data_IF_533098649971
#
_entry.id   IF_533098649971
#
_cell.length_a   1.000
_cell.length_b   1.000
_cell.length_c   1.000
_cell.angle_alpha   90.00
_cell.angle_beta   90.00
_cell.angle_gamma   90.00
#
_symmetry.space_group_name_H-M   'P 1'
#
loop_
_entity.id
_entity.type
_entity.pdbx_description
1 polymer ?
#
# COMPACT_ATOMS: atom_id res chain seq x y z
N UNK A 1 38.28 21.60 60.50
CA UNK A 1 38.29 21.93 59.80
C UNK A 1 37.01 21.75 58.78
N UNK A 2 37.10 22.76 57.74
CA UNK A 2 36.20 22.97 56.50
C UNK A 2 36.33 21.77 55.23
N UNK A 3 35.00 21.57 55.04
CA UNK A 3 34.57 21.54 53.34
C UNK A 3 33.21 21.33 53.48
N UNK A 4 32.75 22.83 52.40
CA UNK A 4 31.62 23.21 52.14
C UNK A 4 31.81 23.03 50.56
N UNK A 5 31.04 21.71 50.18
CA UNK A 5 30.72 21.55 48.62
C UNK A 5 29.81 21.88 47.68
N UNK A 6 30.13 22.85 47.22
CA UNK A 6 29.02 24.10 46.41
C UNK A 6 28.86 23.29 45.21
N UNK A 7 28.01 22.52 45.05
CA UNK A 7 27.46 21.83 43.52
C UNK A 7 27.09 22.89 43.02
N UNK A 8 28.19 22.94 41.53
CA UNK A 8 27.72 24.14 40.79
C UNK A 8 27.13 23.51 39.79
N UNK A 9 25.24 24.07 39.50
CA UNK A 9 25.04 24.40 38.14
C UNK A 9 25.86 23.23 37.09
N UNK A 10 24.85 22.32 36.83
CA UNK A 10 24.46 21.70 35.59
C UNK A 10 23.76 22.13 34.61
N UNK A 11 24.15 22.63 33.53
CA UNK A 11 23.38 23.51 32.60
C UNK A 11 22.43 22.20 31.84
N UNK A 12 21.02 22.31 32.16
CA UNK A 12 20.17 21.32 32.03
C UNK A 12 19.22 21.90 30.50
N UNK A 13 20.37 22.17 29.62
CA UNK A 13 20.04 22.49 27.88
C UNK A 13 19.75 21.10 27.41
N UNK A 14 18.11 20.75 27.49
CA UNK A 14 17.45 19.50 26.41
C UNK A 14 17.56 19.65 25.65
N UNK A 15 18.36 18.72 24.29
CA UNK A 15 18.36 19.32 22.90
C UNK A 15 16.90 19.06 22.56
N UNK A 16 16.13 20.44 22.33
CA UNK A 16 15.09 20.27 21.62
C UNK A 16 14.86 20.01 20.27
N UNK A 17 14.50 18.33 20.49
CA UNK A 17 14.46 17.64 19.18
C UNK A 17 13.52 18.64 17.93
N UNK A 18 13.65 19.17 17.52
CA UNK A 18 12.87 19.83 16.24
C UNK A 18 13.20 18.65 15.04
N UNK A 19 11.67 18.45 15.31
CA UNK A 19 11.40 17.25 13.87
C UNK A 19 11.46 17.66 12.55
N UNK A 20 12.16 17.02 11.99
CA UNK A 20 12.45 17.28 10.36
C UNK A 20 10.93 17.64 9.29
N UNK A 21 11.45 19.46 9.46
CA UNK A 21 10.07 20.13 8.31
C UNK A 21 9.77 19.33 7.39
N UNK A 22 10.13 18.52 7.20
CA UNK A 22 10.15 17.32 5.24
C UNK A 22 9.08 16.28 6.13
N UNK A 23 8.51 15.90 6.96
CA UNK A 23 8.06 14.49 7.52
C UNK A 23 6.73 14.68 7.03
N UNK A 24 6.33 14.56 6.10
CA UNK A 24 5.07 14.44 5.09
C UNK A 24 3.97 13.44 6.34
N UNK A 25 3.25 14.30 6.70
CA UNK A 25 2.23 13.80 7.69
C UNK A 25 1.05 13.37 7.07
N UNK A 26 1.18 11.61 7.10
CA UNK A 26 0.35 10.81 6.60
C UNK A 26 -1.00 10.77 7.20
N UNK A 27 -1.85 10.28 6.92
CA UNK A 27 -3.74 9.91 7.80
C UNK A 27 -3.59 9.05 8.19
N UNK A 28 -4.11 7.96 9.22
CA UNK A 28 -4.65 6.45 9.21
C UNK A 28 -5.15 6.16 8.32
N UNK A 29 -4.66 6.28 6.62
CA UNK A 29 -4.64 5.23 6.24
C UNK A 29 -3.21 4.75 5.03
N UNK A 30 -3.72 3.80 4.67
CA UNK A 30 -2.57 2.78 3.86
C UNK A 30 -2.56 1.99 3.20
N UNK A 31 -2.74 2.38 1.51
CA UNK A 31 -2.85 1.38 0.35
C UNK A 31 -1.81 0.45 0.07
N UNK A 32 -1.83 -0.51 0.20
CA UNK A 32 -0.58 -1.62 0.18
C UNK A 32 -0.66 -2.43 -1.33
N UNK A 33 0.62 -2.70 -2.10
CA UNK A 33 0.38 -3.07 -3.37
C UNK A 33 1.65 -4.44 -3.44
N UNK A 34 0.45 -5.59 -3.70
CA UNK A 34 0.87 -6.88 -3.72
C UNK A 34 1.79 -7.08 -5.14
N UNK A 35 2.69 -7.15 -5.46
CA UNK A 35 3.82 -7.35 -6.73
C UNK A 35 4.28 -9.29 -6.77
N UNK A 36 4.16 -9.22 -8.30
CA UNK A 36 5.23 -11.06 -8.08
C UNK A 36 7.02 -10.57 -8.07
N UNK A 37 7.71 -11.78 -8.22
CA UNK A 37 9.02 -11.75 -7.41
C UNK A 37 9.97 -10.42 -8.27
N UNK A 38 9.64 -10.24 -9.09
CA UNK A 38 9.95 -8.87 -10.12
C UNK A 38 9.99 -7.63 -9.67
N UNK A 39 9.04 -7.54 -8.51
CA UNK A 39 8.94 -5.91 -7.21
C UNK A 39 8.42 -5.19 -8.89
N UNK A 40 9.12 -4.08 -8.05
CA UNK A 40 8.85 -2.52 -9.13
C UNK A 40 10.16 -2.78 -10.30
N UNK A 41 10.48 -4.00 -10.27
CA UNK A 41 11.26 -3.97 -11.62
C UNK A 41 10.27 -4.89 -12.71
N UNK A 42 9.24 -4.73 -12.75
CA UNK A 42 8.22 -5.18 -13.67
C UNK A 42 7.53 -3.63 -14.08
N UNK A 43 7.29 -3.73 -15.14
CA UNK A 43 6.91 -2.65 -16.08
C UNK A 43 5.41 -2.27 -15.42
N UNK A 44 4.28 -3.13 -15.20
CA UNK A 44 3.37 -3.35 -14.95
C UNK A 44 2.93 -2.52 -13.72
N UNK A 45 3.97 -3.17 -12.45
CA UNK A 45 3.54 -3.12 -11.08
C UNK A 45 4.49 -1.28 -11.32
N UNK A 46 5.57 -1.52 -11.53
CA UNK A 46 6.36 0.16 -11.61
C UNK A 46 4.60 1.48 -11.91
N UNK A 47 4.04 0.73 -12.98
CA UNK A 47 2.93 1.79 -13.53
C UNK A 47 1.65 1.60 -12.56
N UNK A 48 1.35 0.73 -11.67
CA UNK A 48 0.29 0.84 -10.60
C UNK A 48 1.44 1.68 -9.55
N UNK A 49 2.41 1.45 -9.39
CA UNK A 49 3.07 1.97 -8.07
C UNK A 49 3.20 3.86 -8.30
N UNK A 50 3.59 3.59 -9.33
CA UNK A 50 3.33 5.33 -9.84
C UNK A 50 1.78 5.78 -9.20
N UNK A 51 0.64 5.67 -9.88
CA UNK A 51 -0.64 5.73 -9.95
C UNK A 51 -1.05 5.62 -8.28
N UNK A 52 -0.35 4.67 -7.60
CA UNK A 52 -0.30 4.97 -5.77
C UNK A 52 0.14 5.93 -5.03
N UNK A 53 1.34 6.41 -5.82
CA UNK A 53 2.25 7.72 -5.41
C UNK A 53 1.62 8.80 -5.74
N UNK A 54 0.89 9.05 -6.76
CA UNK A 54 0.24 9.73 -7.66
C UNK A 54 -1.02 10.27 -6.48
N UNK A 55 -1.63 9.44 -6.14
CA UNK A 55 -2.67 9.07 -5.00
C UNK A 55 -2.17 9.51 -3.89
N UNK A 56 -1.24 8.88 -2.88
CA UNK A 56 -0.41 9.77 -1.63
C UNK A 56 -0.17 10.44 -1.73
N UNK A 57 0.20 11.35 -3.26
CA UNK A 57 0.48 12.78 -3.28
C UNK A 57 -0.65 13.80 -3.19
N UNK A 58 -2.13 13.04 -3.76
CA UNK A 58 -3.29 14.12 -3.34
C UNK A 58 -4.11 14.01 -2.36
N UNK A 59 -3.90 12.89 -1.55
CA UNK A 59 -4.15 12.51 0.03
C UNK A 59 -4.16 12.47 0.69
N UNK A 60 -2.14 12.31 0.92
CA UNK A 60 -1.72 11.85 2.00
C UNK A 60 -2.18 10.60 2.30
N UNK A 61 -2.14 9.59 1.87
CA UNK A 61 -2.43 8.53 2.32
C UNK A 61 -1.15 7.82 2.04
N UNK A 62 -0.91 7.10 3.36
CA UNK A 62 0.85 5.89 2.94
C UNK A 62 0.23 5.17 2.32
N UNK A 63 1.36 5.06 1.12
CA UNK A 63 1.69 3.27 0.27
C UNK A 63 2.92 2.44 0.95
N UNK A 64 2.62 1.51 0.35
CA UNK A 64 3.71 0.29 0.94
C UNK A 64 3.52 -0.64 -0.31
N UNK A 65 4.42 -1.85 -0.69
CA UNK A 65 4.65 -2.73 -1.20
C UNK A 65 5.45 -3.63 -0.85
N UNK A 66 4.84 -4.76 -0.92
CA UNK A 66 5.50 -6.29 -0.83
C UNK A 66 5.56 -7.00 -2.12
N UNK A 67 6.83 -7.48 -2.48
CA UNK A 67 6.92 -8.54 -3.43
C UNK A 67 6.91 -9.85 -2.79
N UNK A 68 6.54 -11.14 -4.20
CA UNK A 68 6.32 -12.23 -3.77
C UNK A 68 7.98 -12.92 -3.78
N UNK A 69 8.24 -13.80 -3.18
CA UNK A 69 9.14 -14.16 -2.84
C UNK A 69 10.29 -14.66 -4.18
N UNK A 70 11.58 -14.29 -4.46
CA UNK A 70 12.17 -15.16 -5.66
C UNK A 70 12.27 -16.14 -5.54
N UNK A 71 12.82 -17.46 -6.57
CA UNK A 71 13.03 -18.61 -6.52
C UNK A 71 12.19 -19.50 -6.03
N UNK A 72 11.05 -19.33 -6.19
CA UNK A 72 9.69 -20.27 -5.52
C UNK A 72 8.99 -20.89 -6.79
N UNK A 73 8.29 -21.12 -7.06
CA UNK A 73 7.23 -21.36 -8.06
C UNK A 73 6.03 -20.84 -7.70
N UNK A 74 5.67 -19.11 -8.97
CA UNK A 74 4.63 -18.67 -8.68
C UNK A 74 3.21 -19.27 -8.79
N UNK A 75 3.12 -19.67 -7.71
CA UNK A 75 1.62 -20.08 -7.36
C UNK A 75 0.70 -19.69 -6.27
N UNK A 76 -0.71 -19.58 -6.40
CA UNK A 76 -1.50 -19.52 -5.43
C UNK A 76 -1.05 -19.84 -3.58
N UNK A 77 -0.95 -20.77 -3.84
CA UNK A 77 -0.65 -21.36 -2.43
C UNK A 77 1.22 -20.74 -2.00
N UNK A 78 1.99 -20.17 -2.87
CA UNK A 78 3.52 -19.70 -2.43
C UNK A 78 3.00 -18.23 -2.18
N UNK A 79 2.13 -17.36 -2.88
CA UNK A 79 1.64 -16.04 -2.60
C UNK A 79 0.97 -15.37 -1.49
N UNK A 80 0.07 -16.70 -1.23
CA UNK A 80 -1.11 -16.45 -0.25
C UNK A 80 -0.66 -15.65 1.70
N UNK A 81 0.70 -16.49 1.73
CA UNK A 81 1.03 -15.74 2.99
C UNK A 81 1.92 -13.71 2.95
N UNK A 82 1.94 -13.41 1.55
CA UNK A 82 1.92 -12.58 1.11
C UNK A 82 0.78 -11.56 1.53
N UNK A 83 -0.30 -12.22 0.43
CA UNK A 83 -1.51 -11.46 0.38
C UNK A 83 -2.12 -11.55 2.20
N UNK A 84 -1.98 -12.36 2.66
CA UNK A 84 -2.50 -12.37 3.83
C UNK A 84 -1.49 -11.04 4.87
N UNK A 85 -0.38 -11.39 4.58
CA UNK A 85 -0.15 -10.41 5.57
C UNK A 85 -0.29 -8.81 5.26
N UNK A 86 -0.84 -8.84 4.27
CA UNK A 86 -1.61 -7.37 3.94
C UNK A 86 -2.75 -6.68 4.68
N UNK A 87 -3.77 -7.65 4.14
CA UNK A 87 -4.63 -8.52 5.33
C UNK A 87 -5.02 -7.67 7.00
N UNK A 88 -3.83 -8.39 7.24
CA UNK A 88 -3.19 -8.38 8.27
C UNK A 88 -2.71 -7.38 8.96
N UNK A 89 -1.98 -6.42 7.93
CA UNK A 89 -1.82 -5.39 8.37
C UNK A 89 -2.74 -4.17 8.18
N UNK A 90 -3.95 -4.78 8.34
CA UNK A 90 -5.43 -3.77 7.80
C UNK A 90 -5.05 -2.70 7.18
N UNK A 91 -4.48 -3.11 5.58
CA UNK A 91 -4.41 -2.06 4.53
C UNK A 91 -5.65 -1.45 4.35
N UNK A 92 -6.02 -0.01 3.92
CA UNK A 92 -7.61 0.65 3.69
C UNK A 92 -7.77 0.38 2.09
N UNK A 93 -6.75 0.11 1.45
CA UNK A 93 -6.79 -0.72 0.00
C UNK A 93 -6.02 -1.89 -0.30
N UNK A 94 -6.10 -3.19 -0.85
CA UNK A 94 -5.20 -3.47 -1.71
C UNK A 94 -4.95 -3.87 -2.95
N UNK A 95 -3.96 -3.19 -3.65
CA UNK A 95 -3.47 -3.60 -4.94
C UNK A 95 -2.98 -4.70 -5.43
N UNK A 96 -3.16 -5.65 -6.40
CA UNK A 96 -2.25 -6.81 -7.02
C UNK A 96 -2.24 -6.59 -8.54
N UNK A 97 -0.90 -6.59 -8.57
CA UNK A 97 -0.62 -6.61 -10.35
C UNK A 97 0.24 -7.80 -9.72
N UNK A 98 -0.25 -8.97 -11.18
CA UNK A 98 0.65 -10.01 -11.64
C UNK A 98 -0.47 -10.89 -11.86
N UNK A 99 -0.54 -12.02 -12.77
CA UNK A 99 -0.99 -13.20 -12.83
C UNK A 99 -1.68 -13.91 -11.32
N UNK A 100 -0.71 -14.05 -10.82
CA UNK A 100 -1.02 -15.31 -9.77
C UNK A 100 -1.15 -14.53 -8.26
N UNK A 101 -0.66 -13.12 -8.64
CA UNK A 101 -1.03 -12.31 -7.40
C UNK A 101 -2.25 -11.86 -7.88
N UNK A 102 -3.15 -11.45 -8.78
CA UNK A 102 -3.93 -11.18 -8.88
C UNK A 102 -5.57 -12.19 -8.57
N UNK A 103 -4.98 -13.91 -9.18
CA UNK A 103 -5.37 -14.61 -8.46
C UNK A 103 -5.84 -15.24 -7.51
N UNK A 104 -4.46 -14.96 -6.05
CA UNK A 104 -4.72 -15.04 -4.95
C UNK A 104 -5.05 -14.04 -4.40
N UNK A 105 -5.40 -13.21 -3.86
CA UNK A 105 -6.30 -11.93 -3.94
C UNK A 105 -7.33 -12.02 -4.11
N UNK A 106 -8.18 -12.49 -5.57
CA UNK A 106 -9.47 -12.72 -5.37
C UNK A 106 -9.65 -14.04 -4.63
N UNK A 107 -9.18 -14.66 -4.20
CA UNK A 107 -9.11 -15.98 -3.59
C UNK A 107 -9.09 -15.23 -1.73
N UNK A 108 -8.18 -14.54 -1.49
CA UNK A 108 -8.30 -14.34 -0.61
C UNK A 108 -9.25 -13.36 0.07
N UNK A 109 -9.73 -12.41 -0.86
CA UNK A 109 -10.78 -11.22 -0.76
C UNK A 109 -12.26 -12.03 -0.55
N UNK A 110 -12.27 -13.51 -1.27
CA UNK A 110 -13.58 -14.04 -0.44
C UNK A 110 -13.90 -13.81 0.67
N UNK A 111 -13.09 -14.10 1.25
CA UNK A 111 -12.92 -14.30 2.86
C UNK A 111 -13.00 -13.41 3.69
N UNK A 112 -12.88 -11.83 3.29
CA UNK A 112 -12.60 -10.24 3.82
C UNK A 112 -13.45 -9.61 3.08
N UNK A 113 -15.00 -9.85 3.51
CA UNK A 113 -15.87 -8.86 2.87
C UNK A 113 -15.46 -7.42 3.25
N UNK A 114 -15.50 -7.20 3.90
CA UNK A 114 -14.62 -5.48 4.93
C UNK A 114 -13.41 -4.90 3.84
N UNK A 115 -12.72 -5.65 3.50
CA UNK A 115 -11.85 -5.30 3.18
C UNK A 115 -12.06 -4.48 1.39
N UNK A 116 -11.09 -3.63 0.81
CA UNK A 116 -11.22 -2.93 -0.23
C UNK A 116 -9.77 -3.85 -1.31
N UNK A 117 -10.11 -4.05 -2.38
CA UNK A 117 -9.62 -5.05 -3.48
C UNK A 117 -9.41 -4.37 -4.37
N UNK A 118 -8.30 -4.05 -5.08
CA UNK A 118 -8.06 -3.69 -6.57
C UNK A 118 -6.96 -4.91 -7.13
N UNK A 119 -7.79 -4.80 -8.32
CA UNK A 119 -7.21 -6.17 -9.14
C UNK A 119 -6.60 -6.02 -10.43
N UNK A 120 -5.74 -5.48 -11.01
CA UNK A 120 -4.78 -4.54 -11.72
C UNK A 120 -4.84 -6.30 -13.16
N UNK A 121 -5.05 -5.90 -14.20
CA UNK A 121 -4.52 -6.52 -15.18
C UNK A 121 -5.81 -7.54 -15.67
N UNK A 122 -6.48 -8.09 -14.55
CA UNK A 122 -7.23 -9.42 -15.11
C UNK A 122 -8.36 -9.61 -13.61
N UNK A 123 -8.82 -10.70 -13.34
CA UNK A 123 -9.56 -11.17 -12.35
C UNK A 123 -11.13 -10.96 -12.79
N UNK A 124 -12.03 -10.88 -11.49
CA UNK A 124 -13.47 -10.54 -11.36
C UNK A 124 -13.67 -9.96 -10.47
N UNK A 125 -14.54 -8.76 -10.60
CA UNK A 125 -15.61 -7.93 -9.64
C UNK A 125 -16.72 -8.57 -8.82
N UNK A 126 -16.68 -7.77 -7.52
CA UNK A 126 -17.19 -8.66 -6.34
C UNK A 126 -17.56 -7.36 -6.06
N UNK A 127 -18.33 -7.75 -4.56
CA UNK A 127 -18.83 -6.48 -4.14
C UNK A 127 -17.49 -5.81 -2.74
N UNK A 128 -16.73 -6.63 -3.00
CA UNK A 128 -15.39 -5.60 -2.51
C UNK A 128 -14.28 -5.55 -3.38
N UNK A 129 -14.25 -6.21 -4.35
CA UNK A 129 -13.57 -5.87 -5.58
C UNK A 129 -13.47 -5.14 -6.79
N UNK A 130 -12.35 -4.47 -7.18
CA UNK A 130 -12.39 -3.37 -8.18
C UNK A 130 -11.20 -4.24 -9.07
N UNK A 131 -11.74 -4.38 -10.53
CA UNK A 131 -11.13 -4.60 -11.54
C UNK A 131 -10.24 -3.16 -12.28
N UNK A 132 -9.36 -3.45 -12.64
CA UNK A 132 -8.30 -2.22 -13.54
C UNK A 132 -8.02 -3.10 -14.54
N UNK A 133 -8.74 -2.75 -15.98
CA UNK A 133 -8.28 -3.23 -17.08
C UNK A 133 -6.99 -3.72 -17.34
N UNK A 134 -6.26 -4.35 -18.14
CA UNK A 134 -5.14 -4.27 -18.68
C UNK A 134 -4.40 -3.23 -20.25
N UNK A 135 -6.04 -2.31 -20.23
CA UNK A 135 -5.90 -1.68 -21.15
C UNK A 135 -7.14 -0.87 -21.41
N UNK A 136 -7.35 0.08 -22.40
CA UNK A 136 -8.11 1.14 -22.17
C UNK A 136 -8.24 2.80 -22.21
N UNK A 137 -8.98 3.41 -22.51
CA UNK A 137 -8.52 4.94 -22.52
C UNK A 137 -7.57 5.89 -22.07
N UNK A 138 -8.09 5.17 -20.68
CA UNK A 138 -6.74 5.89 -19.88
C UNK A 138 -5.44 4.96 -19.40
N UNK A 139 -4.13 5.47 -18.74
CA UNK A 139 -3.22 4.70 -18.48
C UNK A 139 -3.61 4.23 -17.07
N UNK A 140 -2.80 2.77 -16.76
CA UNK A 140 -2.93 1.92 -15.54
C UNK A 140 -2.90 2.98 -14.41
N UNK A 141 -1.84 3.63 -14.28
CA UNK A 141 -1.31 4.93 -13.12
C UNK A 141 -2.54 5.65 -13.18
N UNK A 142 -2.99 6.22 -14.12
CA UNK A 142 -4.45 7.02 -13.90
C UNK A 142 -5.49 6.44 -13.18
N UNK A 143 -5.99 4.89 -13.71
CA UNK A 143 -7.00 4.43 -12.99
C UNK A 143 -6.65 3.70 -11.64
N UNK A 144 -5.27 3.34 -11.16
CA UNK A 144 -4.93 2.92 -10.02
C UNK A 144 -5.01 4.18 -9.18
N UNK A 145 -4.21 5.28 -9.62
CA UNK A 145 -4.82 6.68 -8.48
C UNK A 145 -6.07 6.80 -8.35
N UNK A 146 -6.90 6.95 -9.44
CA UNK A 146 -8.43 6.93 -9.12
C UNK A 146 -8.97 6.26 -7.82
N UNK A 147 -8.77 4.22 -8.50
CA UNK A 147 -9.41 4.02 -7.09
C UNK A 147 -8.67 4.10 -6.16
N UNK A 148 -7.60 4.43 -5.81
CA UNK A 148 -7.09 4.32 -4.31
C UNK A 148 -7.49 5.90 -3.77
N UNK A 149 -7.66 6.60 -4.73
CA UNK A 149 -8.17 8.20 -4.14
C UNK A 149 -10.06 8.12 -3.66
N UNK A 150 -10.62 7.02 -4.32
CA UNK A 150 -12.01 6.77 -4.29
C UNK A 150 -11.92 5.93 -2.42
N UNK A 151 -11.08 4.96 -2.39
CA UNK A 151 -11.04 4.07 -1.04
C UNK A 151 -10.31 5.03 0.15
N UNK A 152 -9.75 6.25 -0.04
CA UNK A 152 -9.45 6.89 1.02
C UNK A 152 -10.21 8.28 1.29
N UNK A 153 -11.43 8.38 0.10
CA UNK A 153 -12.42 9.14 0.51
C UNK A 153 -14.03 8.35 0.68
N UNK A 154 -13.77 7.55 0.96
CA UNK A 154 -14.75 5.96 1.09
C UNK A 154 -15.55 6.37 0.43
N UNK A 155 -15.49 6.56 -0.77
CA UNK A 155 -16.51 6.37 -2.47
C UNK A 155 -16.33 5.64 -3.22
N UNK A 156 -15.14 4.01 -2.25
CA UNK A 156 -14.80 3.05 -3.21
C UNK A 156 -16.29 2.17 -4.14
N UNK A 157 -15.59 1.88 -5.38
CA UNK A 157 -16.87 1.23 -6.05
C UNK A 157 -16.52 0.22 -6.14
N UNK A 158 -17.39 -1.10 -5.95
CA UNK A 158 -17.11 -2.35 -6.94
C UNK A 158 -17.18 -2.08 -8.07
N UNK A 159 -16.82 -2.97 -8.92
CA UNK A 159 -16.35 -2.92 -10.27
C UNK A 159 -15.93 -2.62 -11.16
N UNK A 160 -15.36 -2.68 -12.22
CA UNK A 160 -14.40 -2.33 -13.56
C UNK A 160 -14.50 -0.63 -13.62
N UNK A 161 -13.04 -0.51 -12.94
CA UNK A 161 -12.48 0.56 -13.09
C UNK A 161 -11.99 1.45 -14.65
N UNK A 162 -12.43 2.10 -15.38
CA UNK A 162 -11.99 2.60 -16.93
C UNK A 162 -11.67 3.78 -16.65
#
# INVERSE_FOLDING_TARGET
>A
MTAAGVWALWPSSRPTYDPPHNTRQYIAFTACLLTGPAGLADPRARAVWSGMQAASSATNAQVSYVAAAVGQAETIGSVTPFANSLVQQRCGVIVAVGPVEVATMQAVAAGHAEGRFVLVGGGSAASNIAVVPPSGGSSIASRVQVAVQAAVRGSFRSGVFS
#
